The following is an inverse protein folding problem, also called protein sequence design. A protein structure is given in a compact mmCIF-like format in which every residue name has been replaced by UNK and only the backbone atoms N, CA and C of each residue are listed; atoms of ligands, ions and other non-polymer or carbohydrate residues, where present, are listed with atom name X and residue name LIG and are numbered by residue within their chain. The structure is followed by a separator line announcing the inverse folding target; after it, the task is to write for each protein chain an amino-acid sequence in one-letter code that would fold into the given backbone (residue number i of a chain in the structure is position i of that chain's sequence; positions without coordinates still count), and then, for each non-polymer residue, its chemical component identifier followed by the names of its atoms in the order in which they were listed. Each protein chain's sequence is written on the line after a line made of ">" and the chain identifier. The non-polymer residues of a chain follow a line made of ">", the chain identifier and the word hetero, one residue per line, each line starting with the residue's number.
data_IF_734961219879
#
_entry.id   IF_734961219879
#
_cell.length_a   1.000
_cell.length_b   1.000
_cell.length_c   1.000
_cell.angle_alpha   90.00
_cell.angle_beta   90.00
_cell.angle_gamma   90.00
#
_symmetry.space_group_name_H-M   'P 1'
#
loop_
_entity.id
_entity.type
_entity.pdbx_description
1 polymer ?
#
# COMPACT_ATOMS: atom_id res chain seq x y z
N UNK A 1 -0.83 -2.27 8.33
CA UNK A 1 0.56 -0.79 8.17
C UNK A 1 -0.29 -0.29 7.37
N UNK A 2 -0.25 1.21 6.98
CA UNK A 2 -0.48 2.11 6.12
C UNK A 2 0.48 1.98 5.17
N UNK A 3 0.83 2.75 3.65
CA UNK A 3 1.77 2.80 2.92
C UNK A 3 1.88 4.20 2.39
N UNK A 4 0.96 5.06 2.74
CA UNK A 4 0.59 6.23 2.60
C UNK A 4 0.16 7.34 4.05
N UNK A 5 0.51 7.99 3.58
CA UNK A 5 0.59 9.41 4.74
C UNK A 5 -0.93 9.66 4.72
N UNK A 6 -1.33 9.69 6.02
CA UNK A 6 -2.69 10.21 6.31
C UNK A 6 -3.22 11.72 6.12
N UNK A 7 -1.69 12.67 6.05
CA UNK A 7 -1.91 13.80 5.34
C UNK A 7 -3.11 14.41 4.16
N UNK A 8 -4.10 15.04 3.93
CA UNK A 8 -4.41 15.57 3.29
C UNK A 8 -4.01 16.76 2.97
N UNK A 9 -2.88 17.37 1.58
CA UNK A 9 -2.61 18.52 1.37
C UNK A 9 -3.82 19.61 0.90
N UNK A 10 -4.12 20.48 1.20
CA UNK A 10 -5.51 21.17 0.07
C UNK A 10 -4.42 22.31 -0.61
N UNK A 11 -3.20 22.36 -0.43
CA UNK A 11 -2.31 23.77 -1.18
C UNK A 11 -2.35 22.91 -2.35
N UNK A 12 -2.29 21.53 -2.49
CA UNK A 12 -1.62 21.09 -4.05
C UNK A 12 -3.06 21.41 -4.87
N UNK A 13 -2.64 21.68 -6.58
CA UNK A 13 -3.52 21.91 -7.33
C UNK A 13 -4.23 20.64 -8.10
N UNK A 14 -3.65 19.60 -7.44
CA UNK A 14 -4.30 18.30 -7.23
C UNK A 14 -4.23 17.52 -6.73
N UNK A 15 -4.23 15.88 -6.61
CA UNK A 15 -4.37 15.06 -5.56
C UNK A 15 -2.96 14.50 -5.68
N UNK A 16 -2.22 14.50 -4.52
CA UNK A 16 -0.59 13.51 -4.32
C UNK A 16 -0.74 13.38 -3.24
N UNK A 17 -0.33 11.85 -3.02
CA UNK A 17 -0.53 10.76 -2.10
C UNK A 17 1.12 10.21 -1.70
N UNK A 18 1.62 10.18 -0.69
CA UNK A 18 2.35 10.37 -0.12
C UNK A 18 2.88 8.69 0.12
N UNK A 19 4.38 8.34 0.29
CA UNK A 19 4.97 7.22 1.44
C UNK A 19 4.64 7.72 3.06
N UNK A 20 4.16 6.94 3.47
CA UNK A 20 4.02 7.26 4.96
C UNK A 20 5.57 7.95 5.56
N UNK A 21 6.43 6.75 5.80
CA UNK A 21 7.61 7.28 6.51
C UNK A 21 8.64 8.14 5.22
N UNK A 22 9.00 8.06 4.03
CA UNK A 22 9.77 8.56 3.40
C UNK A 22 9.10 9.83 3.17
N UNK A 23 7.70 10.08 3.10
CA UNK A 23 7.38 11.40 2.25
C UNK A 23 7.44 11.41 0.86
N UNK A 24 8.17 10.54 0.19
CA UNK A 24 7.91 10.32 -1.39
C UNK A 24 6.57 10.29 -2.22
N UNK A 25 6.68 10.93 -3.13
CA UNK A 25 5.29 10.89 -4.12
C UNK A 25 5.02 9.36 -4.49
N UNK A 26 3.88 8.76 -4.39
CA UNK A 26 3.50 7.27 -4.70
C UNK A 26 2.78 7.36 -5.90
N UNK A 27 1.82 8.75 -6.12
CA UNK A 27 0.91 8.73 -6.76
C UNK A 27 0.09 10.05 -6.75
N UNK A 28 0.09 10.51 -8.65
CA UNK A 28 -0.41 11.90 -8.53
C UNK A 28 -1.83 11.89 -9.39
N UNK A 29 -2.88 12.46 -9.02
CA UNK A 29 -3.97 12.80 -9.97
C UNK A 29 -4.00 14.19 -10.25
N UNK A 30 -4.25 14.37 -11.28
CA UNK A 30 -4.58 15.77 -11.90
C UNK A 30 -6.20 16.27 -11.57
N UNK A 31 -6.50 15.43 -10.59
CA UNK A 31 -8.16 16.10 -9.87
C UNK A 31 -7.90 15.92 -8.83
N UNK A 32 -8.58 17.28 -8.07
CA UNK A 32 -8.51 17.43 -6.82
C UNK A 32 -9.92 16.52 -6.40
N UNK A 33 -9.01 15.93 -5.33
CA UNK A 33 -10.50 15.25 -4.43
C UNK A 33 -10.67 16.04 -3.21
N UNK A 34 -12.02 15.81 -2.99
CA UNK A 34 -12.69 16.09 -1.30
C UNK A 34 -12.06 15.14 -0.84
N UNK A 35 -12.29 15.57 0.98
CA UNK A 35 -11.16 15.05 1.95
C UNK A 35 -11.80 13.25 1.99
N UNK A 36 -12.95 13.13 1.81
CA UNK A 36 -13.75 12.07 2.16
C UNK A 36 -13.33 10.93 0.57
N UNK A 37 -13.91 11.41 -0.12
CA UNK A 37 -12.89 10.47 -1.67
C UNK A 37 -11.42 10.29 -1.71
N UNK A 38 -10.36 11.72 -0.98
CA UNK A 38 -9.43 10.63 -0.60
C UNK A 38 -8.97 10.01 0.20
N UNK A 39 -9.69 10.05 1.21
CA UNK A 39 -9.30 9.11 2.32
C UNK A 39 -10.14 7.70 2.04
N UNK A 40 -10.79 7.71 1.34
CA UNK A 40 -11.45 6.71 0.64
C UNK A 40 -10.59 5.72 -0.39
N UNK A 41 -10.41 6.66 -1.13
CA UNK A 41 -9.05 6.11 -1.95
C UNK A 41 -7.71 5.57 -1.61
N UNK A 42 -7.21 6.58 -0.36
CA UNK A 42 -5.94 6.32 0.68
C UNK A 42 -6.40 4.45 1.70
N UNK A 43 -7.55 4.47 1.67
CA UNK A 43 -8.15 3.04 2.53
C UNK A 43 -8.00 1.80 1.39
N UNK A 44 -8.45 2.35 0.03
CA UNK A 44 -8.19 1.10 -1.08
C UNK A 44 -6.84 0.84 -0.93
N UNK A 45 -6.07 1.65 -1.26
CA UNK A 45 -4.66 1.36 -1.78
C UNK A 45 -4.58 0.85 -0.57
N UNK A 46 -4.27 1.56 1.32
CA UNK A 46 -3.87 0.85 1.83
C UNK A 46 -4.10 -0.99 2.01
N UNK A 47 -5.35 -0.74 1.98
CA UNK A 47 -6.33 -2.64 1.45
C UNK A 47 -5.27 -3.32 0.57
N UNK A 48 -5.01 -2.91 -0.77
CA UNK A 48 -4.56 -3.63 -1.94
C UNK A 48 -2.98 -4.13 -1.46
N UNK A 49 -2.44 -2.88 -0.80
CA UNK A 49 -1.16 -2.89 -0.40
C UNK A 49 -0.66 -3.99 0.84
N UNK A 50 -1.70 -3.93 1.54
CA UNK A 50 -1.65 -5.20 2.96
C UNK A 50 -1.89 -6.55 1.95
N UNK A 51 -2.45 -6.60 1.48
CA UNK A 51 -2.88 -8.04 0.73
C UNK A 51 -1.84 -8.24 -0.28
N UNK A 52 -1.38 -7.69 -0.61
CA UNK A 52 0.02 -7.66 -1.61
C UNK A 52 1.80 -8.21 -0.53
N UNK A 53 1.37 -7.51 0.41
CA UNK A 53 2.57 -7.68 1.33
C UNK A 53 2.00 -9.12 2.38
N UNK A 54 0.95 -9.66 2.50
CA UNK A 54 0.67 -10.90 3.31
C UNK A 54 0.82 -11.96 1.89
N UNK A 55 0.55 -11.85 0.74
CA UNK A 55 0.18 -12.89 -0.34
C UNK A 55 2.07 -12.96 -0.48
N UNK A 56 2.67 -11.84 -0.97
CA UNK A 56 4.30 -12.20 -0.71
C UNK A 56 5.10 -12.67 0.53
N UNK A 57 4.83 -12.53 1.54
CA UNK A 57 4.99 -12.84 2.49
C UNK A 57 4.81 -14.33 2.99
N UNK A 58 3.29 -15.37 2.10
CA UNK A 58 2.85 -16.50 2.12
C UNK A 58 3.88 -17.09 0.84
N UNK A 59 3.73 -16.66 0.11
CA UNK A 59 4.69 -16.56 -1.17
C UNK A 59 6.35 -17.42 -0.40
N UNK A 60 6.80 -15.43 0.26
CA UNK A 60 8.06 -16.03 0.14
C UNK A 60 8.37 -17.16 1.70
N UNK A 61 7.51 -17.35 2.26
CA UNK A 61 7.60 -18.27 3.48
C UNK A 61 7.72 -20.03 2.64
N UNK A 62 6.65 -20.08 1.42
CA UNK A 62 6.77 -21.02 0.37
C UNK A 62 8.24 -21.49 0.43
N UNK A 63 8.91 -20.47 -0.47
CA UNK A 63 10.00 -20.57 -1.27
C UNK A 63 11.00 -21.13 -0.16
N UNK A 64 11.28 -20.83 0.85
CA UNK A 64 11.66 -20.78 2.41
C UNK A 64 11.39 -22.11 2.49
N UNK A 65 10.33 -22.89 2.70
CA UNK A 65 9.68 -24.10 3.15
C UNK A 65 10.47 -25.48 2.02
N UNK A 66 10.35 -24.70 0.75
CA UNK A 66 10.96 -25.62 -0.31
C UNK A 66 12.23 -25.59 -0.26
N UNK A 67 13.30 -24.88 -0.08
CA UNK A 67 14.87 -24.61 -0.13
C UNK A 67 15.29 -25.20 1.04
N UNK A 68 13.73 -25.39 2.46
CA UNK A 68 14.79 -26.38 3.71
C UNK A 68 14.46 -27.80 3.34
N UNK A 69 13.67 -27.87 2.12
CA UNK A 69 13.01 -29.63 2.02
C UNK A 69 12.22 -29.72 3.20
N UNK A 70 11.27 -28.70 3.46
CA UNK A 70 10.28 -29.06 4.17
C UNK A 70 9.21 -29.11 3.30
N UNK A 71 8.89 -30.36 2.89
CA UNK A 71 7.49 -30.73 1.83
C UNK A 71 6.34 -30.23 3.10
N UNK A 72 5.20 -29.45 2.75
CA UNK A 72 4.02 -29.24 3.16
C UNK A 72 3.29 -30.68 2.79
N UNK A 73 3.49 -31.76 4.02
CA UNK A 73 3.02 -33.04 3.56
C UNK A 73 1.28 -32.64 3.52
N UNK A 74 0.62 -33.56 2.44
CA UNK A 74 -0.51 -33.68 2.03
C UNK A 74 -1.76 -33.38 2.68
#
# INVERSE_FOLDING_TARGET
>A
MSIISRRFDKKETGTVFRHAESGKILYRLDARLERDDWEMLQAMVTLVYNAGVAAGSKQRAAEIREALGISVGE
#
